data_IF_533076862060
#
_entry.id   IF_533076862060
#
_cell.length_a   1.000
_cell.length_b   1.000
_cell.length_c   1.000
_cell.angle_alpha   90.00
_cell.angle_beta   90.00
_cell.angle_gamma   90.00
#
_symmetry.space_group_name_H-M   'P 1'
#
loop_
_entity.id
_entity.type
_entity.pdbx_description
1 polymer ?
#
# COMPACT_ATOMS: atom_id res chain seq x y z
N UNK A 1 19.82 3.59 12.98
CA UNK A 1 19.73 2.20 12.14
C UNK A 1 20.78 1.98 10.90
N UNK A 2 21.35 1.01 11.14
CA UNK A 2 22.02 1.03 9.60
C UNK A 2 21.28 0.98 8.52
N UNK A 3 21.40 1.82 7.26
CA UNK A 3 21.03 1.52 6.29
C UNK A 3 20.76 0.45 5.60
N UNK A 4 21.03 -0.64 5.49
CA UNK A 4 21.08 -2.09 5.49
C UNK A 4 19.64 -2.71 6.00
N UNK A 5 19.63 -2.03 7.28
CA UNK A 5 18.66 -2.78 8.19
C UNK A 5 17.29 -1.97 8.30
N UNK A 6 16.68 -0.76 7.54
CA UNK A 6 16.08 -0.15 7.45
C UNK A 6 15.52 -0.54 6.10
N UNK A 7 16.17 -0.69 4.81
CA UNK A 7 15.93 -1.52 3.84
C UNK A 7 15.21 -2.58 3.74
N UNK A 8 15.98 -3.27 4.50
CA UNK A 8 15.42 -4.91 4.77
C UNK A 8 14.11 -4.78 5.69
N UNK A 9 13.50 -3.94 6.42
CA UNK A 9 12.29 -4.04 7.52
C UNK A 9 11.39 -3.20 6.22
N UNK A 10 11.59 -2.19 5.32
CA UNK A 10 10.86 -1.31 4.51
C UNK A 10 10.17 -2.36 3.67
N UNK A 11 11.00 -3.25 3.11
CA UNK A 11 10.61 -4.58 2.20
C UNK A 11 9.73 -5.36 2.54
N UNK A 12 9.82 -5.77 4.16
CA UNK A 12 9.26 -6.56 4.69
C UNK A 12 7.82 -6.22 4.99
N UNK A 13 7.77 -4.61 5.41
CA UNK A 13 6.93 -3.39 5.77
C UNK A 13 5.89 -3.63 4.01
N UNK A 14 6.67 -3.10 2.97
CA UNK A 14 5.60 -3.17 1.95
C UNK A 14 4.87 -4.23 1.53
N UNK A 15 5.46 -5.40 1.60
CA UNK A 15 5.16 -6.82 1.53
C UNK A 15 3.71 -7.16 2.18
N UNK A 16 3.81 -6.67 3.42
CA UNK A 16 2.78 -7.12 4.57
C UNK A 16 1.68 -6.00 4.11
N UNK A 17 1.91 -4.89 4.03
CA UNK A 17 1.22 -3.82 3.72
C UNK A 17 0.48 -4.73 2.39
N UNK A 18 0.65 -4.52 1.49
CA UNK A 18 0.19 -5.34 -0.21
C UNK A 18 -0.65 -6.48 0.18
N UNK A 19 -0.83 -7.63 1.33
CA UNK A 19 -0.58 -8.25 1.77
C UNK A 19 -2.38 -8.04 1.92
N UNK A 20 -1.93 -7.80 3.91
CA UNK A 20 -3.07 -6.50 4.01
C UNK A 20 -4.00 -6.09 3.37
N UNK A 21 -3.63 -5.40 2.65
CA UNK A 21 -4.74 -4.13 1.81
C UNK A 21 -5.38 -5.07 0.86
N UNK A 22 -4.24 -6.26 0.32
CA UNK A 22 -5.31 -6.72 -0.71
C UNK A 22 -6.63 -7.84 -0.21
N UNK A 23 -6.20 -8.47 1.34
CA UNK A 23 -7.55 -8.88 1.78
C UNK A 23 -8.43 -7.77 2.29
N UNK A 24 -8.34 -7.27 2.64
CA UNK A 24 -9.16 -5.64 2.79
C UNK A 24 -10.34 -5.55 1.35
N UNK A 25 -9.53 -5.29 0.67
CA UNK A 25 -9.62 -4.65 -0.59
C UNK A 25 -10.82 -5.63 -1.13
N UNK A 26 -10.60 -7.05 -0.88
CA UNK A 26 -11.23 -8.13 -1.50
C UNK A 26 -12.58 -8.53 -0.94
N UNK A 27 -12.84 -8.10 0.43
CA UNK A 27 -13.76 -8.40 1.58
C UNK A 27 -14.71 -7.35 1.27
N UNK A 28 -14.24 -6.29 0.79
CA UNK A 28 -14.88 -5.28 0.45
C UNK A 28 -15.56 -5.12 -0.54
N UNK A 29 -14.71 -5.91 -1.50
CA UNK A 29 -15.50 -6.26 -2.93
C UNK A 29 -16.50 -7.30 -2.66
N UNK A 30 -16.39 -8.00 -1.98
CA UNK A 30 -17.28 -9.12 -2.38
C UNK A 30 -18.35 -8.75 -1.35
N UNK A 31 -18.59 -8.19 -0.43
CA UNK A 31 -19.72 -7.52 0.32
C UNK A 31 -20.39 -6.44 -0.19
N UNK A 32 -19.75 -5.86 -0.92
CA UNK A 32 -20.60 -4.41 -1.25
C UNK A 32 -20.76 -4.29 -2.84
N UNK A 33 -20.07 -4.97 -3.93
CA UNK A 33 -20.24 -4.96 -5.28
C UNK A 33 -21.01 -5.77 -5.34
N UNK A 34 -21.84 -6.89 -5.18
CA UNK A 34 -22.59 -7.83 -5.93
C UNK A 34 -24.10 -7.04 -6.65
N UNK A 35 -24.41 -6.39 -5.49
CA UNK A 35 -25.83 -5.42 -5.98
C UNK A 35 -25.58 -4.13 -6.60
N UNK A 36 -24.58 -3.60 -6.71
CA UNK A 36 -23.85 -2.79 -7.21
C UNK A 36 -23.81 -2.53 -8.82
N UNK A 37 -24.13 -1.04 -9.56
CA UNK A 37 -24.22 -1.32 -11.08
C UNK A 37 -22.39 -1.51 -11.32
N UNK A 38 -22.13 -2.11 -12.84
CA UNK A 38 -21.29 -2.40 -13.38
C UNK A 38 -19.94 -0.97 -13.24
N UNK A 39 -20.70 0.08 -13.43
CA UNK A 39 -20.16 1.22 -13.72
C UNK A 39 -19.39 1.72 -11.86
N UNK A 40 -20.13 1.30 -10.78
CA UNK A 40 -19.48 1.35 -9.21
C UNK A 40 -18.45 0.45 -9.63
N UNK A 41 -18.52 -0.88 -10.13
CA UNK A 41 -17.46 -1.85 -9.72
C UNK A 41 -16.30 -1.44 -10.26
N UNK A 42 -16.29 -0.72 -11.53
CA UNK A 42 -15.57 -0.36 -12.06
C UNK A 42 -14.39 1.19 -11.21
N UNK A 43 -15.04 2.07 -11.00
CA UNK A 43 -14.90 2.77 -10.20
C UNK A 43 -13.95 2.65 -8.68
N UNK A 44 -14.57 1.50 -7.99
CA UNK A 44 -14.20 0.73 -7.05
C UNK A 44 -13.12 0.39 -7.09
N UNK A 45 -12.63 -0.31 -8.37
CA UNK A 45 -11.23 -0.82 -8.42
C UNK A 45 -10.17 -0.10 -8.99
N UNK A 46 -10.68 0.75 -9.47
CA UNK A 46 -10.04 1.78 -9.86
C UNK A 46 -9.08 2.77 -8.59
N UNK A 47 -10.38 2.83 -7.68
CA UNK A 47 -10.14 3.70 -6.61
C UNK A 47 -8.95 3.30 -5.83
N UNK A 48 -9.49 2.12 -5.14
CA UNK A 48 -8.58 1.24 -4.28
C UNK A 48 -7.56 0.32 -5.42
N UNK A 49 -7.24 0.38 -6.29
CA UNK A 49 -6.24 -0.23 -7.35
C UNK A 49 -5.09 1.25 -7.02
N UNK A 50 -5.54 2.50 -7.20
CA UNK A 50 -4.37 3.45 -6.63
C UNK A 50 -4.46 4.04 -5.48
N UNK A 51 -5.70 3.44 -4.33
CA UNK A 51 -5.44 4.20 -3.17
C UNK A 51 -4.06 3.29 -2.48
N UNK A 52 -3.82 2.47 -2.57
CA UNK A 52 -2.34 1.78 -1.87
C UNK A 52 -1.08 2.35 -2.28
N UNK A 53 -1.02 2.99 -3.38
CA UNK A 53 0.10 3.94 -3.68
C UNK A 53 0.50 5.13 -2.98
N UNK A 54 -0.13 5.69 -2.18
CA UNK A 54 0.23 6.22 -1.42
C UNK A 54 0.79 5.76 0.10
N UNK A 55 0.22 4.71 0.93
CA UNK A 55 0.92 4.24 1.85
C UNK A 55 2.16 3.70 1.28
N UNK A 56 2.28 2.95 -0.05
CA UNK A 56 3.54 2.43 -0.55
C UNK A 56 4.41 3.51 -0.77
N UNK A 57 4.28 4.45 -1.15
CA UNK A 57 5.10 5.97 -1.42
C UNK A 57 5.61 6.24 0.09
N UNK A 58 4.94 6.12 0.64
CA UNK A 58 5.82 6.73 2.70
C UNK A 58 6.40 5.59 2.85
N UNK A 59 6.15 4.18 2.84
CA UNK A 59 7.05 3.32 3.18
C UNK A 59 8.27 3.52 2.50
N UNK A 60 8.72 3.80 0.92
CA UNK A 60 9.38 3.91 0.16
C UNK A 60 10.42 5.64 0.48
N UNK A 61 9.62 6.25 0.60
CA UNK A 61 9.94 7.74 1.23
C UNK A 61 10.92 6.94 1.97
N UNK A 62 10.89 6.76 3.16
CA UNK A 62 10.88 6.53 4.61
C UNK A 62 12.14 6.03 3.92
N UNK A 63 12.10 4.99 3.65
CA UNK A 63 13.19 3.85 3.10
C UNK A 63 14.57 4.54 2.14
N UNK A 64 13.88 5.82 1.52
CA UNK A 64 15.00 6.41 1.21
C UNK A 64 15.76 7.62 1.54
N UNK A 65 15.03 7.94 2.57
CA UNK A 65 15.39 9.60 3.54
C UNK A 65 16.99 9.36 3.79
N UNK A 66 17.89 9.94 3.46
CA UNK A 66 18.99 10.02 3.82
C UNK A 66 19.27 10.36 5.00
N UNK A 67 20.27 9.51 5.77
CA UNK A 67 20.68 10.15 7.20
C UNK A 67 21.57 11.16 7.27
N UNK A 68 20.87 12.44 7.30
CA UNK A 68 22.11 13.68 7.13
C UNK A 68 23.36 13.50 8.17
N UNK A 69 24.12 13.50 7.37
CA UNK A 69 25.44 13.88 8.22
C UNK A 69 25.20 15.47 8.65
N UNK A 70 24.94 15.06 10.23
CA UNK A 70 24.68 16.48 10.90
C UNK A 70 26.50 17.25 10.78
N UNK A 71 26.57 18.08 10.16
CA UNK A 71 27.69 18.97 10.03
C UNK A 71 27.77 19.60 11.40
#
# INVERSE_FOLDING_TARGET
MPIRLRKFIGMIALVVLVIVYAFVAMVIAQLKLPEAPRWAQMLYYVVVGLAWIFPAGAIIAWMQKPIEPKR
#
